data_IF_902697569431
#
_entry.id   IF_902697569431
#
_cell.length_a   1.000
_cell.length_b   1.000
_cell.length_c   1.000
_cell.angle_alpha   90.00
_cell.angle_beta   90.00
_cell.angle_gamma   90.00
#
_symmetry.space_group_name_H-M   'P 1'
#
loop_
_entity.id
_entity.type
_entity.pdbx_description
1 polymer ?
#
# COMPACT_ATOMS: atom_id res chain seq x y z
N UNK A 1 -4.61 -17.41 -0.45
CA UNK A 1 -3.78 -16.27 -1.51
C UNK A 1 -4.41 -15.64 -2.84
N UNK A 2 -5.56 -14.83 -3.20
CA UNK A 2 -5.21 -14.08 -4.46
C UNK A 2 -4.57 -12.69 -4.71
N UNK A 3 -4.58 -12.57 -5.70
CA UNK A 3 -3.97 -11.04 -6.44
C UNK A 3 -5.02 -10.26 -7.23
N UNK A 4 -5.21 -9.16 -6.85
CA UNK A 4 -5.52 -8.27 -6.94
C UNK A 4 -4.62 -7.05 -8.17
N UNK A 5 -5.20 -6.57 -9.56
CA UNK A 5 -4.65 -6.16 -10.41
C UNK A 5 -5.15 -4.45 -10.52
N UNK A 6 -5.03 -3.27 -10.26
CA UNK A 6 -5.12 -1.90 -10.05
C UNK A 6 -4.27 -1.35 -11.05
N UNK A 7 -5.18 -0.76 -11.95
CA UNK A 7 -4.51 -0.02 -13.43
C UNK A 7 -4.75 1.69 -12.41
N UNK A 8 -3.84 2.51 -12.73
CA UNK A 8 -4.23 3.87 -12.28
C UNK A 8 -3.42 4.36 -13.59
N UNK A 9 -4.16 5.46 -14.03
CA UNK A 9 -3.86 6.71 -14.68
C UNK A 9 -3.71 7.98 -13.93
N UNK A 10 -2.79 8.96 -14.07
CA UNK A 10 -2.83 10.41 -13.71
C UNK A 10 -3.60 10.98 -14.34
N UNK A 11 -4.22 12.41 -13.66
CA UNK A 11 -4.54 13.52 -14.36
C UNK A 11 -2.97 14.42 -14.97
N UNK A 12 -3.88 15.41 -15.55
CA UNK A 12 -2.68 16.18 -15.99
C UNK A 12 -1.79 17.06 -15.32
N UNK A 13 -1.86 17.23 -13.64
CA UNK A 13 -1.37 17.47 -12.45
C UNK A 13 -0.60 16.25 -12.32
N UNK A 14 -0.46 15.60 -12.68
CA UNK A 14 0.33 14.13 -12.17
C UNK A 14 -0.22 13.31 -10.96
N UNK A 15 -1.15 13.57 -10.53
CA UNK A 15 -2.01 12.91 -9.38
C UNK A 15 -3.30 11.71 -9.94
N UNK A 16 -3.66 10.80 -8.74
CA UNK A 16 -4.43 9.90 -9.45
C UNK A 16 -4.72 9.25 -7.51
N UNK A 17 -6.29 9.28 -7.63
CA UNK A 17 -6.96 7.90 -6.51
C UNK A 17 -8.16 7.27 -7.27
N UNK A 18 -7.53 6.09 -7.05
CA UNK A 18 -7.72 4.86 -7.36
C UNK A 18 -8.44 3.98 -6.46
N UNK A 19 -9.16 3.19 -6.72
CA UNK A 19 -9.43 1.91 -5.31
C UNK A 19 -9.14 0.21 -5.96
N UNK A 20 -9.33 -0.47 -5.17
CA UNK A 20 -9.57 -1.77 -5.51
C UNK A 20 -11.11 -2.24 -5.50
N UNK A 21 -11.30 -3.05 -6.13
CA UNK A 21 -12.82 -3.93 -5.55
C UNK A 21 -12.55 -4.16 -3.88
N UNK A 22 -13.67 -4.39 -3.27
CA UNK A 22 -13.99 -4.74 -1.94
C UNK A 22 -13.13 -6.14 -1.45
N UNK A 23 -12.66 -6.36 -0.55
CA UNK A 23 -11.36 -7.23 -0.24
C UNK A 23 -11.06 -8.14 1.14
N UNK A 24 -11.01 -9.13 1.75
CA UNK A 24 -10.89 -9.42 2.82
C UNK A 24 -9.56 -10.32 2.71
N UNK A 25 -8.77 -10.31 3.73
CA UNK A 25 -7.70 -10.48 4.00
C UNK A 25 -6.40 -10.38 4.01
N UNK A 26 -5.13 -10.51 4.47
CA UNK A 26 -3.74 -9.96 5.09
C UNK A 26 -3.16 -9.35 3.95
N UNK A 27 -2.61 -8.67 3.72
CA UNK A 27 -2.16 -7.44 2.83
C UNK A 27 -0.31 -8.46 3.02
N UNK A 28 0.42 -9.72 1.79
CA UNK A 28 1.52 -9.75 2.32
C UNK A 28 2.02 -9.00 1.37
N UNK A 29 1.94 -8.47 0.44
CA UNK A 29 2.94 -7.61 -0.45
C UNK A 29 2.24 -7.12 -1.51
N UNK A 30 2.87 -5.67 -2.61
CA UNK A 30 2.24 -4.67 -3.16
C UNK A 30 3.70 -4.66 -4.23
N UNK A 31 3.16 -5.38 -5.49
CA UNK A 31 3.97 -4.97 -6.71
C UNK A 31 3.39 -3.58 -7.29
N UNK A 32 4.34 -2.83 -7.44
CA UNK A 32 4.05 -1.45 -8.38
C UNK A 32 5.16 -1.92 -9.39
N UNK A 33 4.57 -1.97 -10.73
CA UNK A 33 4.59 -2.24 -11.89
C UNK A 33 5.16 -0.65 -12.57
N UNK A 34 6.20 -0.19 -13.39
CA UNK A 34 6.31 1.06 -13.76
C UNK A 34 6.32 1.00 -15.07
N UNK A 35 5.00 1.65 -15.79
CA UNK A 35 4.91 1.33 -16.87
C UNK A 35 5.55 2.88 -17.61
N UNK A 36 4.78 3.82 -17.00
CA UNK A 36 5.35 5.28 -17.46
C UNK A 36 5.27 6.21 -16.41
N UNK A 37 5.01 6.30 -15.41
CA UNK A 37 4.62 6.59 -14.24
C UNK A 37 6.61 8.04 -14.36
N UNK A 38 6.38 9.05 -14.09
CA UNK A 38 7.41 9.57 -13.87
C UNK A 38 8.51 9.56 -12.32
N UNK A 39 9.71 9.51 -12.72
CA UNK A 39 10.46 9.72 -11.94
C UNK A 39 9.99 10.79 -10.31
N UNK A 40 10.22 9.81 -9.14
CA UNK A 40 10.08 10.90 -7.82
C UNK A 40 8.66 10.80 -7.49
N UNK A 41 7.67 9.65 -8.38
CA UNK A 41 6.15 9.27 -7.98
C UNK A 41 6.34 8.89 -6.34
N UNK A 42 4.87 9.81 -5.62
CA UNK A 42 4.75 9.35 -4.37
C UNK A 42 3.51 8.41 -4.39
N UNK A 43 3.56 7.59 -3.56
CA UNK A 43 2.65 6.59 -3.05
C UNK A 43 1.50 6.79 -1.60
N UNK A 44 0.51 6.92 -1.64
CA UNK A 44 -0.04 6.65 -0.19
C UNK A 44 -1.20 5.83 -0.21
N UNK A 45 -0.68 4.40 -0.18
CA UNK A 45 -1.45 3.34 -0.07
C UNK A 45 -2.61 3.01 1.05
N UNK A 46 -3.67 3.24 1.32
CA UNK A 46 -4.42 3.04 2.79
C UNK A 46 -5.67 2.04 2.87
N UNK A 47 -6.18 1.93 3.46
CA UNK A 47 -7.75 1.13 3.85
C UNK A 47 -8.68 2.50 3.90
N UNK A 48 -9.55 2.15 3.33
CA UNK A 48 -10.36 3.00 2.42
C UNK A 48 -11.50 3.78 3.60
N UNK A 49 -11.78 2.50 4.28
CA UNK A 49 -12.89 2.78 5.51
C UNK A 49 -12.02 3.61 6.67
N UNK A 50 -10.80 2.75 7.69
CA UNK A 50 -10.19 3.17 8.43
C UNK A 50 -8.89 4.02 8.35
N UNK A 51 -8.80 4.48 7.13
CA UNK A 51 -7.39 5.05 6.81
C UNK A 51 -6.19 4.50 7.39
N UNK A 52 -6.20 3.34 7.59
CA UNK A 52 -4.92 2.49 7.98
C UNK A 52 -4.10 2.72 6.99
N UNK A 53 -2.80 2.88 7.24
CA UNK A 53 -1.78 2.71 6.14
C UNK A 53 -1.12 1.71 5.85
N UNK A 54 -1.52 1.13 4.48
CA UNK A 54 -0.54 0.11 4.24
C UNK A 54 1.02 -0.02 3.15
N UNK A 55 0.88 1.25 2.55
CA UNK A 55 2.12 1.61 2.08
C UNK A 55 2.55 3.17 1.80
N UNK A 56 3.41 3.70 2.39
CA UNK A 56 3.29 5.33 2.46
C UNK A 56 4.82 5.39 1.76
N UNK A 57 5.27 5.95 0.49
CA UNK A 57 6.33 6.29 0.07
C UNK A 57 6.91 7.37 -1.10
N UNK A 58 7.87 8.55 -0.87
CA UNK A 58 8.09 9.41 -1.92
C UNK A 58 9.02 9.02 -2.40
N UNK A 59 9.11 9.74 -3.76
CA UNK A 59 10.54 9.25 -4.71
C UNK A 59 10.78 7.98 -5.36
N UNK A 60 9.10 7.15 -5.65
CA UNK A 60 9.66 5.91 -6.06
C UNK A 60 10.38 6.29 -7.46
N UNK A 61 11.25 5.74 -8.21
CA UNK A 61 11.67 5.56 -9.32
C UNK A 61 11.72 4.09 -10.02
N UNK A 62 11.38 3.63 -9.99
CA UNK A 62 11.63 1.87 -9.96
C UNK A 62 10.32 1.07 -10.11
N UNK A 63 9.97 0.25 -10.85
CA UNK A 63 9.30 -0.91 -10.41
C UNK A 63 9.28 -1.51 -8.86
N UNK A 64 8.63 -2.08 -7.86
CA UNK A 64 9.26 -2.12 -6.50
C UNK A 64 8.09 -2.92 -5.61
N UNK A 65 8.84 -4.20 -5.24
CA UNK A 65 7.65 -4.44 -4.22
C UNK A 65 8.23 -4.00 -2.79
N UNK A 66 7.01 -3.91 -2.08
CA UNK A 66 6.87 -4.02 -0.76
C UNK A 66 5.86 -4.91 -0.08
N UNK A 67 6.47 -5.27 1.11
CA UNK A 67 6.05 -6.32 1.62
C UNK A 67 5.81 -5.66 3.53
N UNK A 68 4.34 -4.59 3.71
CA UNK A 68 4.64 -3.55 4.98
C UNK A 68 3.77 -4.70 5.25
N UNK A 69 4.15 -4.59 7.16
CA UNK A 69 3.62 -5.06 8.37
C UNK A 69 3.26 -3.72 8.89
N UNK A 70 2.92 -4.17 9.94
CA UNK A 70 2.43 -3.39 11.23
C UNK A 70 2.74 -4.22 12.79
N UNK A 71 3.41 -3.04 13.32
CA UNK A 71 3.50 -3.65 14.56
C UNK A 71 2.32 -4.27 15.17
N UNK A 72 2.33 -5.44 16.09
CA UNK A 72 1.45 -5.69 16.75
C UNK A 72 1.22 -5.28 18.75
N UNK A 73 0.46 -5.58 19.32
CA UNK A 73 0.34 -4.98 20.40
C UNK A 73 -0.37 -6.16 21.57
N UNK A 74 -0.55 -6.13 22.80
CA UNK A 74 -1.38 -6.68 23.51
C UNK A 74 -2.60 -5.94 23.52
N UNK A 75 -3.63 -6.94 24.28
CA UNK A 75 -4.99 -6.55 25.24
C UNK A 75 -5.33 -5.37 25.51
N UNK A 76 -4.20 -4.87 26.25
CA UNK A 76 -4.05 -3.60 26.55
C UNK A 76 -3.12 -2.53 25.67
N UNK A 77 -3.17 -2.63 24.89
CA UNK A 77 -2.30 -1.55 23.52
C UNK A 77 -1.25 -1.35 24.36
N UNK A 78 -0.32 -2.44 24.69
CA UNK A 78 1.03 -2.40 25.00
C UNK A 78 2.31 -2.37 23.72
N UNK A 79 3.12 -2.33 22.67
CA UNK A 79 3.74 -3.07 21.87
C UNK A 79 4.15 -4.24 22.05
N UNK A 80 4.02 -5.14 21.73
CA UNK A 80 4.23 -6.59 21.48
C UNK A 80 6.08 -6.57 20.84
N UNK A 81 7.10 -7.06 21.90
CA UNK A 81 8.50 -6.88 21.34
C UNK A 81 9.21 -8.03 21.89
N UNK A 82 9.94 -8.49 20.66
CA UNK A 82 10.54 -9.71 20.81
C UNK A 82 11.62 -10.04 22.43
N UNK A 83 11.98 -8.77 22.81
CA UNK A 83 12.22 -8.56 24.29
C UNK A 83 12.33 -7.20 25.03
N UNK A 84 12.14 -7.14 26.39
CA UNK A 84 11.43 -5.51 26.77
C UNK A 84 12.71 -4.70 26.01
N UNK A 85 12.00 -3.79 25.33
CA UNK A 85 12.70 -2.35 24.95
C UNK A 85 13.51 -3.01 23.48
N UNK A 86 13.25 -4.26 22.98
CA UNK A 86 13.39 -4.83 21.68
C UNK A 86 12.43 -4.28 20.58
N UNK A 87 12.83 -5.02 19.54
CA UNK A 87 11.99 -4.11 17.75
C UNK A 87 10.63 -5.14 18.20
N UNK A 88 9.77 -4.15 17.42
CA UNK A 88 8.88 -4.94 17.53
C UNK A 88 8.46 -5.98 16.63
N UNK A 89 7.70 -6.86 17.04
CA UNK A 89 6.64 -7.98 16.70
C UNK A 89 5.95 -7.51 15.57
N UNK A 90 6.08 -7.43 14.00
CA UNK A 90 5.19 -6.91 13.14
C UNK A 90 4.95 -8.20 12.48
N UNK A 91 3.10 -7.94 11.88
CA UNK A 91 2.49 -8.52 11.25
C UNK A 91 2.20 -8.19 9.80
N UNK A 92 1.29 -9.04 9.06
CA UNK A 92 0.89 -8.70 7.73
C UNK A 92 -0.56 -7.26 8.21
N UNK A 93 -0.95 -6.88 7.39
CA UNK A 93 -2.08 -5.63 7.53
C UNK A 93 -3.54 -6.52 7.28
N UNK A 94 -4.40 -7.06 8.02
CA UNK A 94 -5.33 -7.34 7.42
C UNK A 94 -6.54 -5.69 6.95
N UNK A 95 -7.19 -6.44 6.26
CA UNK A 95 -8.35 -6.02 5.18
C UNK A 95 -9.51 -6.58 5.61
N UNK A 96 -10.59 -5.81 5.81
CA UNK A 96 -12.12 -6.82 6.16
C UNK A 96 -13.19 -6.52 5.61
N UNK A 97 -13.43 -6.89 4.47
CA UNK A 97 -14.62 -6.24 4.03
C UNK A 97 -14.24 -4.63 3.44
N UNK A 98 -13.21 -4.55 3.13
CA UNK A 98 -12.59 -2.99 2.88
C UNK A 98 -11.86 -2.77 1.45
N UNK A 99 -12.13 -2.07 1.00
CA UNK A 99 -10.94 -1.06 -0.72
C UNK A 99 -9.55 -0.60 -0.20
N UNK A 100 -8.82 -1.12 -1.14
CA UNK A 100 -7.26 -0.02 -0.84
C UNK A 100 -7.82 0.49 -1.59
N UNK A 101 -7.56 1.97 -0.99
CA UNK A 101 -7.19 3.39 -1.82
C UNK A 101 -5.89 3.91 -1.77
N UNK A 102 -5.64 3.58 -3.30
CA UNK A 102 -4.17 4.57 -4.08
C UNK A 102 -4.12 5.59 -4.19
N UNK A 103 -3.30 6.73 -3.98
CA UNK A 103 -3.59 7.59 -3.96
C UNK A 103 -1.85 7.96 -4.66
N UNK A 104 -1.75 8.22 -5.99
CA UNK A 104 -0.64 9.07 -6.75
C UNK A 104 -0.35 10.69 -6.48
N UNK A 105 0.67 10.79 -5.89
CA UNK A 105 0.83 12.36 -6.34
C UNK A 105 2.42 12.59 -7.26
N UNK A 106 3.04 13.30 -8.11
CA UNK A 106 3.83 13.77 -8.55
C UNK A 106 4.37 12.25 -10.26
N UNK A 107 3.08 11.78 -10.55
CA UNK A 107 3.40 10.53 -11.32
C UNK A 107 3.35 10.70 -12.90
N UNK A 108 3.42 12.32 -12.91
CA UNK A 108 3.24 13.05 -14.32
C UNK A 108 2.43 12.81 -15.02
N UNK A 109 2.12 13.99 -16.62
CA UNK A 109 0.77 14.42 -16.96
C UNK A 109 0.50 13.08 -17.75
N UNK A 110 -0.57 12.58 -17.32
CA UNK A 110 -1.80 11.36 -18.15
C UNK A 110 -0.92 10.30 -18.08
N UNK A 111 0.07 9.43 -17.33
CA UNK A 111 0.58 8.66 -17.14
C UNK A 111 0.54 7.39 -16.69
N UNK A 112 0.48 6.00 -16.72
CA UNK A 112 0.00 4.87 -16.52
C UNK A 112 0.86 4.27 -15.40
N UNK A 113 0.25 3.41 -14.51
CA UNK A 113 1.01 2.12 -13.59
C UNK A 113 0.29 1.41 -13.09
N UNK A 114 0.63 -0.08 -13.03
CA UNK A 114 -0.36 -0.89 -12.67
C UNK A 114 0.54 -1.42 -10.81
N UNK A 115 -0.77 -1.55 -9.79
CA UNK A 115 -0.33 -2.04 -8.69
C UNK A 115 -0.91 -3.63 -8.38
N UNK A 116 0.18 -4.43 -8.62
CA UNK A 116 -0.41 -5.62 -7.77
C UNK A 116 -0.65 -6.12 -6.58
N UNK A 117 -1.90 -6.51 -5.81
CA UNK A 117 -1.87 -6.41 -4.15
C UNK A 117 -2.15 -8.07 -4.33
N UNK A 118 -1.28 -8.58 -3.35
CA UNK A 118 -1.38 -10.32 -2.55
C UNK A 118 -2.27 -10.11 -1.40
N UNK A 119 -3.14 -10.49 -1.22
CA UNK A 119 -3.53 -11.15 0.42
C UNK A 119 -3.53 -12.39 0.50
N UNK A 120 -3.52 -13.13 1.27
CA UNK A 120 -3.32 -14.38 1.79
C UNK A 120 -5.25 -14.64 2.74
#
# INVERSE_FOLDING_TARGET
MRRLSVPVVTAADGSATVYSEAVTGKVSQIRYVKTDFADGATFTITAEATGETIWNETGVNASATRAPRQATHSTAGAAALYAAGGAAVNDQIGIANDRIKIVIANGGNAKAGTFHIVLE
#
